data_IF_918504425666
#
_entry.id   IF_918504425666
#
_cell.length_a   1.000
_cell.length_b   1.000
_cell.length_c   1.000
_cell.angle_alpha   90.00
_cell.angle_beta   90.00
_cell.angle_gamma   90.00
#
_symmetry.space_group_name_H-M   'P 1'
#
loop_
_entity.id
_entity.type
_entity.pdbx_description
1 polymer ?
#
# COMPACT_ATOMS: atom_id res chain seq x y z
N UNK A 1 -11.11 5.70 9.80
CA UNK A 1 -11.36 4.05 9.43
C UNK A 1 -12.56 3.56 8.65
N UNK A 2 -13.23 2.92 9.62
CA UNK A 2 -14.41 1.98 8.93
C UNK A 2 -15.25 3.11 7.86
N UNK A 3 -15.44 4.15 7.81
CA UNK A 3 -15.67 5.42 6.70
C UNK A 3 -14.95 5.36 5.35
N UNK A 4 -13.96 4.70 5.47
CA UNK A 4 -13.10 5.16 4.05
C UNK A 4 -12.36 3.67 3.94
N UNK A 5 -13.47 2.45 4.40
CA UNK A 5 -13.15 0.70 4.27
C UNK A 5 -13.09 0.69 2.42
N UNK A 6 -13.63 1.54 1.39
CA UNK A 6 -13.94 1.58 0.14
C UNK A 6 -12.50 2.05 -0.31
N UNK A 7 -12.30 3.18 -0.29
CA UNK A 7 -10.96 4.43 -0.42
C UNK A 7 -9.75 2.93 -0.16
N UNK A 8 -9.52 2.21 1.51
CA UNK A 8 -8.65 1.70 1.55
C UNK A 8 -8.62 0.23 0.51
N UNK A 9 -9.68 0.04 0.39
CA UNK A 9 -9.49 -1.48 -0.50
C UNK A 9 -9.10 -1.18 -1.87
N UNK A 10 -9.59 -0.11 -2.35
CA UNK A 10 -9.14 0.40 -3.88
C UNK A 10 -7.67 0.68 -3.63
N UNK A 11 -7.18 1.01 -2.46
CA UNK A 11 -5.34 1.42 -2.25
C UNK A 11 -4.99 0.29 -2.37
N UNK A 12 -4.97 -0.79 -1.39
CA UNK A 12 -4.46 -2.07 -1.38
C UNK A 12 -5.10 -2.97 -2.54
N UNK A 13 -5.74 -3.21 -3.23
CA UNK A 13 -6.05 -3.08 -4.57
C UNK A 13 -4.71 -2.65 -5.94
N UNK A 14 -4.74 -1.67 -5.17
CA UNK A 14 -3.64 -0.77 -6.09
C UNK A 14 -2.28 -1.32 -6.02
N UNK A 15 -1.80 -1.71 -4.49
CA UNK A 15 -0.11 -1.62 -4.65
C UNK A 15 -0.25 -3.16 -4.87
N UNK A 16 -1.24 -4.14 -4.45
CA UNK A 16 -1.16 -5.87 -5.18
C UNK A 16 -1.35 -5.79 -7.39
N UNK A 17 -2.03 -4.97 -7.49
CA UNK A 17 -1.48 -4.51 -8.92
C UNK A 17 -0.32 -3.46 -9.56
N UNK A 18 0.30 -3.20 -8.79
CA UNK A 18 2.10 -2.52 -9.45
C UNK A 18 2.45 -3.55 -8.97
N UNK A 19 2.35 -4.85 -8.16
CA UNK A 19 3.60 -5.62 -8.25
C UNK A 19 3.38 -6.85 -9.34
N UNK A 20 2.86 -6.13 -10.18
CA UNK A 20 2.29 -6.74 -11.67
C UNK A 20 2.27 -8.27 -11.50
N UNK A 21 2.26 -9.65 -10.71
CA UNK A 21 1.99 -10.54 -9.93
C UNK A 21 0.72 -11.09 -9.30
N UNK A 22 -0.33 -10.31 -9.53
CA UNK A 22 -1.39 -10.76 -9.12
C UNK A 22 -2.05 -11.60 -9.85
N UNK A 23 -1.76 -12.96 -9.31
CA UNK A 23 -2.31 -14.37 -9.74
C UNK A 23 -3.27 -14.55 -8.66
N UNK A 24 -4.63 -15.61 -9.77
CA UNK A 24 -5.62 -15.59 -8.94
C UNK A 24 -5.97 -15.84 -7.19
N UNK A 25 -4.70 -16.37 -7.10
CA UNK A 25 -4.58 -16.36 -5.80
C UNK A 25 -4.03 -15.13 -4.49
N UNK A 26 -3.62 -14.02 -5.13
CA UNK A 26 -3.20 -13.01 -4.41
C UNK A 26 -4.61 -12.65 -3.49
N UNK A 27 -5.93 -12.15 -4.70
CA UNK A 27 -7.00 -11.61 -4.23
C UNK A 27 -7.47 -12.08 -2.94
N UNK A 28 -7.57 -14.03 -2.56
CA UNK A 28 -7.88 -14.13 -1.38
C UNK A 28 -6.74 -13.89 -0.52
N UNK A 29 -5.49 -13.76 -0.69
CA UNK A 29 -4.62 -12.46 0.88
C UNK A 29 -5.50 -11.34 0.77
N UNK A 30 -5.46 -11.11 -0.02
CA UNK A 30 -5.78 -9.10 0.19
C UNK A 30 -7.71 -8.82 0.57
N UNK A 31 -7.90 -9.86 0.65
CA UNK A 31 -10.16 -10.18 1.34
C UNK A 31 -9.25 -10.93 2.98
N UNK A 32 -8.38 -11.42 3.27
CA UNK A 32 -7.84 -12.13 4.28
C UNK A 32 -7.08 -10.89 4.88
N UNK A 33 -6.41 -10.12 4.49
CA UNK A 33 -5.70 -8.72 5.27
C UNK A 33 -6.66 -7.92 5.20
N UNK A 34 -7.36 -7.27 4.49
CA UNK A 34 -8.74 -6.63 4.67
C UNK A 34 -9.88 -7.27 5.98
N UNK A 35 -10.16 -8.10 6.02
CA UNK A 35 -11.13 -8.72 6.96
C UNK A 35 -10.30 -8.68 8.56
N UNK A 36 -8.80 -9.32 8.41
CA UNK A 36 -8.49 -8.56 10.07
C UNK A 36 -8.72 -7.02 10.24
N UNK A 37 -8.00 -6.50 9.05
CA UNK A 37 -8.24 -4.76 9.35
C UNK A 37 -9.43 -4.33 10.05
N UNK A 38 -10.59 -5.04 9.55
CA UNK A 38 -12.02 -3.92 9.83
C UNK A 38 -12.33 -5.42 10.93
N UNK A 39 -11.48 -6.12 11.57
CA UNK A 39 -12.06 -7.44 12.36
C UNK A 39 -13.66 -7.56 12.43
N UNK A 40 -13.85 -8.06 10.88
CA UNK A 40 -14.41 -8.89 10.33
C UNK A 40 -14.02 -10.48 10.13
N UNK A 41 -14.96 -11.41 10.00
CA UNK A 41 -14.90 -12.69 9.48
C UNK A 41 -15.07 -12.87 7.99
N UNK A 42 -15.71 -12.03 7.56
CA UNK A 42 -15.97 -12.12 5.98
C UNK A 42 -16.41 -10.14 5.44
N UNK A 43 -15.62 -10.26 4.22
CA UNK A 43 -16.20 -8.44 3.64
C UNK A 43 -18.00 -9.10 3.18
N UNK A 44 -18.34 -7.88 3.34
CA UNK A 44 -19.77 -7.79 2.70
C UNK A 44 -19.41 -8.18 1.23
N UNK A 45 -20.84 -8.43 0.29
CA UNK A 45 -20.38 -8.14 -0.98
C UNK A 45 -20.28 -7.05 -2.17
N UNK A 46 -20.49 -6.14 -1.27
CA UNK A 46 -20.51 -5.10 -2.00
C UNK A 46 -18.55 -4.68 -1.99
N UNK A 47 -18.15 -5.39 -0.97
CA UNK A 47 -16.49 -5.10 -0.61
C UNK A 47 -15.94 -6.07 -2.28
N UNK A 48 -16.45 -7.39 -1.98
CA UNK A 48 -16.15 -8.44 -3.17
C UNK A 48 -16.13 -8.03 -4.92
N UNK A 49 -17.59 -7.52 -4.87
CA UNK A 49 -18.16 -7.00 -6.25
C UNK A 49 -17.39 -5.54 -6.64
N UNK A 50 -16.50 -5.04 -5.51
CA UNK A 50 -15.59 -3.92 -5.79
C UNK A 50 -14.17 -4.62 -5.97
N UNK A 51 -13.57 -5.40 -5.65
CA UNK A 51 -12.78 -5.90 -5.67
C UNK A 51 -12.48 -6.60 -6.87
N UNK A 52 -13.72 -7.39 -7.38
CA UNK A 52 -13.93 -8.49 -8.73
C UNK A 52 -14.10 -7.16 -10.07
N UNK A 53 -14.38 -5.98 -9.70
CA UNK A 53 -14.67 -4.82 -10.32
C UNK A 53 -13.27 -4.03 -10.80
N UNK A 54 -12.58 -4.13 -10.08
CA UNK A 54 -11.58 -2.93 -9.84
C UNK A 54 -10.68 -2.88 -11.12
N UNK A 55 -10.09 -2.06 -11.25
CA UNK A 55 -9.68 -1.43 -12.72
C UNK A 55 -8.44 -0.39 -12.48
N UNK A 56 -7.34 -1.54 -12.55
CA UNK A 56 -5.76 -0.90 -11.77
C UNK A 56 -5.28 0.70 -12.90
N UNK A 57 -5.51 0.08 -14.43
CA UNK A 57 -5.40 1.36 -15.58
C UNK A 57 -6.23 2.60 -14.96
N UNK A 58 -6.87 2.70 -14.70
CA UNK A 58 -7.92 3.85 -14.14
C UNK A 58 -7.63 4.10 -12.26
N UNK A 59 -7.21 3.58 -11.70
CA UNK A 59 -7.31 3.92 -10.32
C UNK A 59 -5.99 4.73 -10.62
N UNK A 60 -6.15 6.23 -9.34
CA UNK A 60 -5.35 7.04 -8.91
C UNK A 60 -5.27 7.20 -7.30
N UNK A 61 -4.36 6.56 -7.54
CA UNK A 61 -3.61 5.88 -5.55
C UNK A 61 -3.56 7.39 -5.39
N UNK A 62 -2.60 8.31 -5.48
CA UNK A 62 -2.52 9.94 -4.85
C UNK A 62 -3.80 10.35 -4.90
N UNK A 63 -4.79 10.23 -5.48
CA UNK A 63 -6.23 11.12 -5.27
C UNK A 63 -7.03 10.50 -3.93
N UNK A 64 -6.56 8.64 -4.71
CA UNK A 64 -7.58 7.93 -3.08
C UNK A 64 -7.03 8.23 -2.05
N UNK A 65 -5.45 8.50 -2.05
CA UNK A 65 -4.73 8.49 -0.44
C UNK A 65 -5.05 10.51 -0.06
N UNK A 66 -5.33 11.06 -0.86
CA UNK A 66 -5.79 12.59 -0.67
C UNK A 66 -7.48 12.91 -0.27
N UNK A 67 -8.08 11.56 0.25
CA UNK A 67 -9.29 11.73 0.89
C UNK A 67 -9.05 11.04 2.04
N UNK A 68 -7.64 10.58 2.58
CA UNK A 68 -7.75 10.14 3.95
C UNK A 68 -6.60 11.23 4.52
N UNK A 69 -6.07 12.30 3.81
CA UNK A 69 -5.49 13.13 4.61
C UNK A 69 -6.10 13.91 5.74
N UNK A 70 -6.74 13.75 6.25
CA UNK A 70 -7.38 14.17 7.18
C UNK A 70 -7.83 13.32 8.46
N UNK A 71 -7.22 11.78 8.07
CA UNK A 71 -7.29 10.73 9.02
C UNK A 71 -5.71 10.91 10.04
N UNK A 72 -5.80 10.61 11.63
CA UNK A 72 -5.04 10.47 12.13
C UNK A 72 -3.71 10.06 11.61
N UNK A 73 -2.43 10.57 12.30
CA UNK A 73 -1.64 9.85 11.76
C UNK A 73 -1.51 8.36 11.79
N UNK A 74 -2.11 7.89 13.11
CA UNK A 74 -1.95 6.17 13.24
C UNK A 74 -2.63 5.71 12.10
N UNK A 75 -4.17 6.12 12.12
CA UNK A 75 -4.75 5.52 10.68
C UNK A 75 -3.93 5.81 9.46
N UNK A 76 -3.04 6.99 9.25
CA UNK A 76 -2.77 6.73 7.84
C UNK A 76 -1.29 5.87 7.80
N UNK A 77 -0.48 5.69 9.02
CA UNK A 77 0.53 4.97 9.15
C UNK A 77 0.06 3.40 9.09
N UNK A 78 -1.31 2.95 9.77
CA UNK A 78 -1.65 1.65 9.50
C UNK A 78 -1.72 1.49 8.04
N UNK A 79 -2.43 2.63 6.99
CA UNK A 79 -2.42 2.03 5.59
C UNK A 79 -1.43 1.81 5.15
N UNK A 80 -0.20 2.56 5.62
CA UNK A 80 0.87 2.12 4.48
C UNK A 80 1.81 1.29 5.12
N UNK A 81 1.88 0.79 6.08
CA UNK A 81 2.35 -0.78 6.86
C UNK A 81 1.64 -1.66 6.34
N UNK A 82 0.09 -1.75 5.88
CA UNK A 82 -0.74 -2.74 5.17
C UNK A 82 -0.05 -2.79 3.56
N UNK A 83 -0.27 -1.14 3.11
CA UNK A 83 0.65 -1.68 1.77
C UNK A 83 1.67 -2.54 1.55
N UNK A 84 2.57 -1.69 2.30
CA UNK A 84 3.97 -2.55 2.85
C UNK A 84 3.72 -3.97 2.76
N UNK A 85 2.74 -4.52 3.66
CA UNK A 85 3.14 -5.89 3.81
C UNK A 85 1.91 -6.20 2.75
N UNK A 86 1.35 -5.85 1.97
CA UNK A 86 1.12 -6.67 0.52
C UNK A 86 1.60 -6.48 -0.27
N UNK A 87 2.97 -5.77 -0.47
CA UNK A 87 4.19 -5.71 -1.34
C UNK A 87 5.23 -6.92 -1.11
N UNK A 88 5.60 -6.59 0.14
CA UNK A 88 6.74 -7.92 1.16
C UNK A 88 5.83 -9.62 0.96
N UNK A 89 5.50 -9.65 0.54
CA UNK A 89 4.42 -11.22 0.47
C UNK A 89 5.34 -12.09 -0.42
N UNK A 90 6.58 -11.52 -0.73
CA UNK A 90 7.53 -12.25 -1.97
C UNK A 90 8.95 -11.78 -1.11
N UNK A 91 9.30 -11.06 0.12
CA UNK A 91 9.99 -10.97 0.60
C UNK A 91 11.50 -9.81 -0.24
N UNK A 92 10.64 -9.61 -1.07
CA UNK A 92 11.92 -8.41 -2.17
C UNK A 92 10.48 -7.66 -2.61
N UNK A 93 10.67 -6.05 -2.14
CA UNK A 93 10.16 -4.63 -2.46
C UNK A 93 11.10 -4.82 -3.61
N UNK A 94 10.16 -4.53 -5.03
CA UNK A 94 11.06 -3.50 -6.09
C UNK A 94 10.29 -2.74 -6.44
N UNK A 95 11.38 -2.04 -7.26
CA UNK A 95 10.77 -0.29 -7.15
C UNK A 95 9.58 0.08 -7.61
N UNK A 96 8.78 -0.47 -8.62
CA UNK A 96 7.81 -0.29 -8.68
C UNK A 96 6.72 0.07 -7.35
N UNK A 97 7.05 -0.96 -6.56
CA UNK A 97 5.97 -1.28 -5.24
C UNK A 97 6.56 0.10 -4.36
N UNK A 98 7.44 0.67 -4.37
CA UNK A 98 8.07 1.55 -3.45
C UNK A 98 7.67 2.50 -4.45
N UNK A 99 7.53 2.75 -5.40
CA UNK A 99 7.22 4.29 -6.07
C UNK A 99 5.74 3.99 -5.61
N UNK A 100 5.04 3.13 -5.66
CA UNK A 100 3.64 3.10 -5.26
C UNK A 100 3.27 3.22 -3.85
N UNK A 101 4.03 2.55 -2.77
CA UNK A 101 3.88 3.45 -1.36
C UNK A 101 3.86 4.87 -1.50
N UNK A 102 5.63 5.43 -1.84
CA UNK A 102 5.57 7.01 -1.72
C UNK A 102 4.68 7.64 -2.59
N UNK A 103 3.72 7.63 -3.59
CA UNK A 103 3.35 8.21 -4.25
C UNK A 103 1.45 8.22 -2.98
N UNK A 104 1.20 6.94 -2.44
CA UNK A 104 0.62 7.22 -1.40
C UNK A 104 0.32 7.93 -0.11
N UNK A 105 1.90 7.85 0.11
CA UNK A 105 1.84 8.29 1.54
C UNK A 105 2.02 10.05 0.71
N UNK A 106 2.59 10.42 -0.33
CA UNK A 106 2.26 12.06 -0.90
C UNK A 106 1.25 12.56 -0.99
N UNK A 107 0.25 11.64 -1.32
CA UNK A 107 -1.32 11.87 -1.36
C UNK A 107 -1.98 11.99 -0.22
N UNK A 108 -1.17 11.32 0.65
CA UNK A 108 -1.68 11.49 2.39
C UNK A 108 -0.99 12.83 3.24
N UNK A 109 -0.34 13.49 2.53
CA UNK A 109 0.64 14.34 2.54
C UNK A 109 1.42 13.81 3.87
N UNK A 110 2.19 12.93 3.50
CA UNK A 110 3.28 12.13 4.89
C UNK A 110 4.41 12.52 4.13
N UNK A 111 5.67 12.50 4.91
CA UNK A 111 6.73 12.99 3.99
C UNK A 111 7.90 11.81 3.96
N UNK A 112 8.80 11.42 2.72
CA UNK A 112 9.65 10.68 2.78
C UNK A 112 10.29 10.28 4.19
N UNK A 113 10.51 10.86 4.84
CA UNK A 113 11.27 10.30 6.21
C UNK A 113 10.16 9.76 7.36
N UNK A 114 8.95 10.14 7.06
CA UNK A 114 8.09 9.46 8.51
C UNK A 114 7.65 7.51 7.61
N UNK A 115 7.88 7.27 6.36
CA UNK A 115 7.84 6.05 5.67
C UNK A 115 9.06 5.68 5.09
N UNK A 116 10.47 5.67 5.66
CA UNK A 116 11.99 5.77 5.52
C UNK A 116 11.90 4.43 6.28
N UNK A 117 11.27 3.61 7.14
CA UNK A 117 11.27 2.26 7.79
C UNK A 117 10.28 1.30 6.73
N UNK A 118 9.29 1.76 5.82
CA UNK A 118 8.54 1.25 5.21
C UNK A 118 9.15 1.06 3.67
N UNK A 119 9.88 1.66 3.11
CA UNK A 119 10.08 2.38 1.93
C UNK A 119 11.86 1.40 1.58
N UNK A 120 12.29 1.80 0.12
CA UNK A 120 13.69 1.50 -0.10
C UNK A 120 14.38 2.35 0.29
N UNK A 121 15.27 2.15 1.01
CA UNK A 121 16.63 3.10 1.04
C UNK A 121 17.28 3.28 -0.18
N UNK A 122 17.17 4.28 -0.61
CA UNK A 122 18.50 4.70 -1.43
C UNK A 122 19.36 5.42 -1.00
N UNK A 123 20.74 4.66 -0.57
CA UNK A 123 21.98 5.35 0.16
C UNK A 123 22.28 5.98 -1.37
N UNK A 124 22.67 7.63 -0.64
CA UNK A 124 23.39 8.04 -1.60
C UNK A 124 24.99 7.92 -1.41
N UNK A 125 25.03 8.25 -3.24
CA UNK A 125 26.36 7.23 -3.06
C UNK A 125 28.09 7.46 -2.24
N UNK A 126 27.59 8.77 -1.31
CA UNK A 126 28.86 8.89 -0.34
C UNK A 126 28.30 7.94 0.70
N UNK A 127 28.04 7.45 1.24
CA UNK A 127 27.79 6.65 2.45
C UNK A 127 27.68 5.44 1.74
N UNK A 128 27.24 4.53 0.33
CA UNK A 128 27.55 3.28 0.17
C UNK A 128 28.93 3.41 -0.33
N UNK A 129 30.47 4.73 -0.63
CA UNK A 129 31.39 4.52 -0.54
C UNK A 129 31.91 3.98 0.63
N UNK A 130 31.31 4.66 1.67
CA UNK A 130 32.07 4.48 3.63
C UNK A 130 31.47 3.14 3.42
N UNK A 131 30.72 2.10 3.04
CA UNK A 131 30.43 0.68 3.39
C UNK A 131 31.45 -0.10 2.21
N UNK A 132 31.69 0.11 1.44
CA UNK A 132 31.78 -0.21 0.05
C UNK A 132 33.79 -0.37 0.57
N UNK A 133 34.47 0.74 0.93
CA UNK A 133 35.59 1.22 1.11
C UNK A 133 36.06 1.38 2.69
N UNK A 134 37.23 1.04 2.97
CA UNK A 134 38.20 -0.12 2.34
C UNK A 134 38.16 -1.42 3.49
#
# INVERSE_FOLDING_TARGET
>A
MKAHIDTITDLLLGSAYADKRLEGGEIAAIEGMLCKLFAVDALPQAQKDRIAGFNPAKFDATAAAGRLRFESAENKRTVLELIASVSESDDEIDMAEDAYLRKVAAGMGISDADIADLAIEVLEDDELDGILKP
#
